data_IF_382335704194
#
_entry.id   IF_382335704194
#
_cell.length_a   1.000
_cell.length_b   1.000
_cell.length_c   1.000
_cell.angle_alpha   90.00
_cell.angle_beta   90.00
_cell.angle_gamma   90.00
#
_symmetry.space_group_name_H-M   'P 1'
#
loop_
_entity.id
_entity.type
_entity.pdbx_description
1 polymer ?
#
# COMPACT_ATOMS: atom_id res chain seq x y z
N UNK A 1 -40.37 7.04 3.61
CA UNK A 1 -38.71 7.28 2.89
C UNK A 1 -37.34 7.77 3.79
N UNK A 2 -37.03 6.03 3.71
CA UNK A 2 -35.27 6.37 3.96
C UNK A 2 -34.86 7.04 3.11
N UNK A 3 -34.38 8.08 3.95
CA UNK A 3 -33.03 9.05 3.38
C UNK A 3 -31.61 8.12 2.88
N UNK A 4 -31.66 7.95 1.68
CA UNK A 4 -30.28 7.67 1.56
C UNK A 4 -29.05 8.26 2.09
N UNK A 5 -28.45 7.24 2.75
CA UNK A 5 -27.40 7.84 3.21
C UNK A 5 -26.21 7.93 2.43
N UNK A 6 -26.09 8.62 1.49
CA UNK A 6 -24.55 9.91 0.77
C UNK A 6 -23.55 9.02 1.31
N UNK A 7 -22.83 8.18 0.78
CA UNK A 7 -21.93 6.79 1.10
C UNK A 7 -20.79 7.40 1.46
N UNK A 8 -20.68 8.15 3.00
CA UNK A 8 -19.13 8.86 3.25
C UNK A 8 -18.19 7.88 3.43
N UNK A 9 -17.27 8.94 2.79
CA UNK A 9 -15.73 8.24 2.56
C UNK A 9 -15.16 7.78 4.19
N UNK A 10 -15.00 6.37 4.22
CA UNK A 10 -14.23 6.05 4.99
C UNK A 10 -12.65 6.34 5.70
N UNK A 11 -12.32 6.37 6.71
CA UNK A 11 -11.36 7.04 7.18
C UNK A 11 -10.58 5.73 7.78
N UNK A 12 -8.98 5.26 7.31
CA UNK A 12 -8.25 4.99 8.38
C UNK A 12 -7.23 5.05 8.79
N UNK A 13 -6.49 4.56 9.82
CA UNK A 13 -4.85 5.32 9.96
C UNK A 13 -4.14 4.45 10.32
N UNK A 14 -3.22 4.23 9.63
CA UNK A 14 -2.16 3.46 9.22
C UNK A 14 -1.41 3.03 10.61
N UNK A 15 -0.91 1.87 10.93
CA UNK A 15 -0.15 1.57 11.61
C UNK A 15 1.43 2.31 11.97
N UNK A 16 1.96 2.53 10.70
CA UNK A 16 3.10 3.08 10.31
C UNK A 16 2.98 4.79 11.26
N UNK A 17 1.86 5.24 11.23
CA UNK A 17 1.65 7.02 11.61
C UNK A 17 2.18 6.14 13.29
N UNK A 18 2.09 5.26 13.78
CA UNK A 18 2.38 4.86 15.23
C UNK A 18 3.61 4.00 15.24
N UNK A 19 4.07 4.40 14.27
CA UNK A 19 5.76 3.58 14.17
C UNK A 19 6.67 4.15 15.57
N UNK A 20 6.53 4.89 16.03
CA UNK A 20 7.47 5.30 17.21
C UNK A 20 7.22 4.28 18.37
N UNK A 21 5.72 4.02 19.00
CA UNK A 21 4.99 3.76 19.78
C UNK A 21 5.12 2.21 20.03
N UNK A 22 5.27 1.70 18.37
CA UNK A 22 5.96 0.00 18.15
C UNK A 22 6.89 -0.19 18.45
N UNK A 23 7.92 1.28 18.08
CA UNK A 23 9.53 0.89 18.28
C UNK A 23 9.79 0.72 19.75
N UNK A 24 9.31 1.62 20.27
CA UNK A 24 9.11 1.83 22.17
C UNK A 24 8.70 0.61 22.71
N UNK A 25 7.72 -0.14 22.25
CA UNK A 25 7.01 -1.21 22.95
C UNK A 25 5.70 -0.51 23.59
N UNK A 26 5.36 0.78 23.32
CA UNK A 26 4.23 1.68 24.22
C UNK A 26 2.77 0.43 23.49
N UNK A 27 2.60 0.25 22.17
CA UNK A 27 1.79 -0.29 21.66
C UNK A 27 2.05 -1.87 20.54
N UNK A 28 1.10 -2.47 20.76
CA UNK A 28 0.98 -3.62 19.40
C UNK A 28 -0.02 -3.31 18.18
N UNK A 29 -0.13 -4.44 17.45
CA UNK A 29 -1.34 -4.05 16.71
C UNK A 29 -3.10 -4.40 17.39
N UNK A 30 -3.22 -5.31 18.32
CA UNK A 30 -3.85 -5.26 18.82
C UNK A 30 -4.52 -3.97 19.63
N UNK A 31 -4.04 -3.62 20.48
CA UNK A 31 -3.71 -2.42 21.60
C UNK A 31 -4.20 -1.09 20.56
N UNK A 32 -3.26 -0.92 19.19
CA UNK A 32 -3.47 0.11 18.46
C UNK A 32 -5.04 0.20 17.53
N UNK A 33 -5.66 -1.12 17.95
CA UNK A 33 -7.12 -0.94 17.16
C UNK A 33 -7.81 -0.02 18.61
N UNK A 34 -7.59 -0.51 19.37
CA UNK A 34 -8.04 0.56 20.46
C UNK A 34 -8.07 1.79 20.20
N UNK A 35 -7.11 2.05 20.04
CA UNK A 35 -6.32 3.20 19.75
C UNK A 35 -7.56 4.36 18.41
N UNK A 36 -7.38 3.30 17.46
CA UNK A 36 -7.98 3.64 15.81
C UNK A 36 -9.88 3.66 16.42
N UNK A 37 -9.82 2.90 17.29
CA UNK A 37 -11.43 3.07 18.06
C UNK A 37 -11.40 4.43 18.87
N UNK A 38 -10.23 5.13 19.57
CA UNK A 38 -10.74 5.94 20.30
C UNK A 38 -10.87 7.28 19.65
N UNK A 39 -9.51 7.37 18.22
CA UNK A 39 -9.72 8.30 17.50
C UNK A 39 -11.01 8.61 16.67
N UNK A 40 -11.89 7.44 16.87
CA UNK A 40 -13.07 7.92 16.04
C UNK A 40 -13.04 7.45 14.28
N UNK A 41 -12.11 6.40 13.59
CA UNK A 41 -11.45 6.59 12.45
C UNK A 41 -12.82 4.71 12.32
N UNK A 42 -12.80 4.64 10.99
CA UNK A 42 -13.74 3.45 10.74
C UNK A 42 -12.42 2.36 10.31
N UNK A 43 -11.61 2.53 10.57
CA UNK A 43 -10.47 1.00 10.31
C UNK A 43 -9.31 1.95 10.05
N UNK A 44 -7.99 0.74 9.92
CA UNK A 44 -6.72 0.69 9.87
C UNK A 44 -6.41 0.33 8.46
N UNK A 45 -5.03 0.63 8.24
CA UNK A 45 -4.07 -0.03 7.48
C UNK A 45 -3.02 -0.91 8.78
N UNK A 46 -2.42 -2.19 7.95
CA UNK A 46 -2.12 -2.55 8.73
C UNK A 46 -0.27 -2.60 8.02
N UNK A 47 0.85 -2.09 8.99
CA UNK A 47 2.37 -1.92 8.23
C UNK A 47 2.71 -3.66 8.68
N UNK A 48 3.44 -4.37 7.85
CA UNK A 48 4.19 -5.56 8.13
C UNK A 48 5.07 -5.70 9.13
N UNK A 49 5.30 -4.91 9.27
CA UNK A 49 6.54 -4.75 10.48
C UNK A 49 5.98 -4.77 12.33
N UNK A 50 5.20 -4.66 12.12
CA UNK A 50 3.98 -4.75 13.18
C UNK A 50 3.48 -5.85 13.78
N UNK A 51 3.47 -6.98 12.00
CA UNK A 51 2.66 -7.96 12.34
C UNK A 51 3.86 -9.05 13.32
N UNK A 52 3.51 -9.91 13.96
CA UNK A 52 4.36 -11.07 14.24
C UNK A 52 4.45 -11.75 13.26
N UNK A 53 6.30 -11.37 13.06
CA UNK A 53 6.76 -12.31 12.23
C UNK A 53 6.89 -14.38 12.47
N UNK A 54 6.85 -14.87 13.39
CA UNK A 54 6.84 -16.24 13.60
C UNK A 54 5.56 -16.84 12.73
N UNK A 55 4.45 -16.29 13.41
CA UNK A 55 2.91 -16.79 12.99
C UNK A 55 2.49 -15.43 11.74
N UNK A 56 2.80 -14.55 10.74
CA UNK A 56 2.16 -13.95 10.16
C UNK A 56 0.76 -14.32 10.04
N UNK A 57 0.31 -14.99 9.59
CA UNK A 57 -0.93 -15.56 9.16
C UNK A 57 -1.83 -15.50 10.18
N UNK A 58 -1.63 -15.95 11.28
CA UNK A 58 -2.34 -16.51 12.50
C UNK A 58 -2.23 -14.87 13.63
N UNK A 59 -1.68 -14.30 13.25
CA UNK A 59 -1.57 -12.90 13.53
C UNK A 59 -2.04 -11.95 12.94
N UNK A 60 -2.32 -11.93 11.77
CA UNK A 60 -3.06 -11.29 10.93
C UNK A 60 -4.86 -11.44 10.89
N UNK A 61 -5.22 -12.78 11.15
CA UNK A 61 -6.39 -13.44 11.44
C UNK A 61 -6.74 -12.79 12.88
N UNK A 62 -5.93 -12.81 13.64
CA UNK A 62 -6.45 -12.63 15.09
C UNK A 62 -6.59 -11.04 15.17
N UNK A 63 -6.09 -10.15 14.52
CA UNK A 63 -5.97 -8.57 14.02
C UNK A 63 -7.26 -8.21 13.40
N UNK A 64 -7.61 -8.71 11.96
CA UNK A 64 -9.22 -9.10 11.53
C UNK A 64 -10.08 -9.29 12.73
N UNK A 65 -10.40 -10.59 13.66
CA UNK A 65 -11.03 -10.47 14.30
C UNK A 65 -11.30 -9.62 15.25
N UNK A 66 -10.41 -9.25 15.79
CA UNK A 66 -10.53 -8.07 16.93
C UNK A 66 -11.02 -6.64 16.45
N UNK A 67 -10.77 -6.37 15.21
CA UNK A 67 -11.41 -5.44 14.36
C UNK A 67 -12.90 -5.37 14.42
N UNK A 68 -13.73 -6.69 13.75
CA UNK A 68 -14.57 -6.89 13.29
C UNK A 68 -15.11 -6.38 14.28
N UNK A 69 -14.70 -7.05 15.93
CA UNK A 69 -15.00 -6.86 17.51
C UNK A 69 -15.55 -5.75 17.93
N UNK A 70 -14.59 -4.46 17.37
CA UNK A 70 -14.51 -3.33 17.44
C UNK A 70 -15.61 -2.31 16.33
N UNK A 71 -16.07 -3.35 15.49
CA UNK A 71 -16.98 -2.26 14.53
C UNK A 71 -15.91 -1.89 13.45
N UNK A 72 -14.56 -1.91 13.48
CA UNK A 72 -13.45 -1.34 12.44
C UNK A 72 -13.12 -2.09 11.02
N UNK A 73 -12.56 -1.49 10.09
CA UNK A 73 -12.32 -2.23 8.66
C UNK A 73 -11.01 -2.46 8.53
N UNK A 74 -10.80 -3.38 7.97
CA UNK A 74 -8.80 -3.08 7.80
C UNK A 74 -9.08 -2.85 6.19
N UNK A 75 -8.53 -1.82 6.27
CA UNK A 75 -8.09 -0.96 4.76
C UNK A 75 -7.35 -1.61 3.81
N UNK A 76 -6.10 -1.93 4.41
CA UNK A 76 -5.16 -2.83 3.20
C UNK A 76 -4.10 -2.90 4.89
N UNK A 77 -3.18 -4.29 4.02
CA UNK A 77 -2.01 -4.02 4.16
C UNK A 77 -0.67 -3.29 3.26
N UNK A 78 0.20 -2.95 4.03
CA UNK A 78 0.97 -2.41 3.49
C UNK A 78 2.15 -3.57 2.56
N UNK A 79 2.94 -3.92 1.64
CA UNK A 79 3.72 -4.97 1.30
C UNK A 79 5.05 -4.30 1.89
N UNK A 80 5.48 -3.36 1.31
CA UNK A 80 7.02 -2.89 1.71
C UNK A 80 8.06 -3.21 0.69
N UNK A 81 7.83 -3.27 -0.82
CA UNK A 81 8.36 -4.14 -1.05
C UNK A 81 9.03 -3.47 -1.74
N UNK A 82 10.75 -3.79 -2.56
CA UNK A 82 11.67 -2.64 -3.15
C UNK A 82 11.62 -4.31 -4.65
N UNK A 83 11.05 -3.91 -5.25
CA UNK A 83 11.61 -4.97 -6.73
C UNK A 83 12.85 -4.34 -7.90
N UNK A 84 13.63 -3.31 -7.17
CA UNK A 84 14.79 -2.74 -8.06
C UNK A 84 16.01 -3.55 -7.45
N UNK A 85 16.03 -4.91 -6.52
CA UNK A 85 17.35 -5.26 -6.06
C UNK A 85 18.01 -5.78 -7.06
N UNK A 86 19.34 -5.15 -7.23
CA UNK A 86 20.35 -5.36 -8.52
C UNK A 86 20.49 -6.89 -8.74
N UNK A 87 20.49 -7.58 -7.24
CA UNK A 87 20.46 -8.92 -7.26
C UNK A 87 19.28 -10.06 -7.90
N UNK A 88 19.06 -10.76 -9.02
CA UNK A 88 18.17 -11.61 -9.51
C UNK A 88 17.63 -12.19 -8.07
N UNK A 89 18.53 -12.49 -7.51
CA UNK A 89 18.34 -13.68 -6.22
C UNK A 89 17.35 -12.79 -4.91
N UNK A 90 17.91 -11.56 -5.14
CA UNK A 90 16.92 -10.67 -4.00
C UNK A 90 15.70 -10.24 -4.48
N UNK A 91 15.88 -9.81 -5.56
CA UNK A 91 14.38 -10.11 -6.53
C UNK A 91 13.54 -10.80 -6.04
N UNK A 92 13.83 -12.16 -6.15
CA UNK A 92 13.29 -13.36 -6.19
C UNK A 92 12.67 -13.72 -4.52
N UNK A 93 13.73 -13.08 -3.47
CA UNK A 93 12.92 -12.94 -2.06
C UNK A 93 11.87 -11.82 -1.65
N UNK A 94 11.99 -11.12 -2.57
CA UNK A 94 10.85 -9.55 -2.66
C UNK A 94 9.46 -10.12 -3.16
N UNK A 95 9.66 -10.74 -4.32
CA UNK A 95 8.49 -11.40 -5.25
C UNK A 95 7.89 -12.73 -4.40
N UNK A 96 8.70 -13.39 -3.80
CA UNK A 96 8.46 -14.58 -2.61
C UNK A 96 7.93 -14.40 -1.62
N UNK A 97 8.05 -12.98 -0.78
CA UNK A 97 7.83 -12.39 0.61
C UNK A 97 6.25 -11.69 -0.26
N UNK A 98 6.36 -10.79 -1.64
CA UNK A 98 4.95 -10.65 -1.87
C UNK A 98 4.12 -11.24 -2.19
N UNK A 99 4.01 -12.85 -2.89
CA UNK A 99 2.75 -13.67 -2.66
C UNK A 99 2.47 -14.07 -1.42
N UNK A 100 3.62 -14.51 -0.34
CA UNK A 100 3.27 -14.82 0.73
C UNK A 100 1.98 -13.54 1.40
N UNK A 101 2.41 -12.72 1.68
CA UNK A 101 2.01 -11.64 2.28
C UNK A 101 0.38 -11.11 1.14
N UNK A 102 0.12 -11.90 -0.14
CA UNK A 102 -1.03 -11.36 -1.19
C UNK A 102 -1.78 -12.75 -0.37
N UNK A 103 -1.32 -14.09 0.18
CA UNK A 103 -1.79 -14.84 0.72
C UNK A 103 -2.31 -15.02 1.98
N UNK A 104 -1.63 -14.35 3.02
CA UNK A 104 -1.72 -14.34 4.08
C UNK A 104 -2.98 -12.98 4.77
N UNK A 105 -2.90 -12.27 3.92
CA UNK A 105 -4.13 -10.91 3.53
C UNK A 105 -5.26 -11.75 3.36
N UNK A 106 -5.24 -12.01 1.99
CA UNK A 106 -6.12 -13.01 1.33
C UNK A 106 -7.10 -14.37 2.09
N UNK A 107 -6.34 -14.72 3.08
CA UNK A 107 -6.86 -15.77 4.59
C UNK A 107 -7.31 -15.27 5.21
N UNK A 108 -7.05 -13.53 4.78
CA UNK A 108 -7.81 -12.77 6.39
C UNK A 108 -8.85 -12.23 5.99
N UNK A 109 -9.46 -12.61 4.41
CA UNK A 109 -10.54 -11.07 4.19
C UNK A 109 -10.05 -10.03 3.73
N UNK A 110 -8.79 -9.76 3.61
CA UNK A 110 -8.05 -8.86 3.32
C UNK A 110 -8.04 -8.35 2.03
N UNK A 111 -8.41 -6.99 1.54
CA UNK A 111 -8.64 -7.53 -0.49
C UNK A 111 -8.42 -6.49 -1.05
N UNK A 112 -7.28 -5.78 -0.06
CA UNK A 112 -6.39 -4.76 -0.63
C UNK A 112 -4.98 -4.76 0.08
N UNK A 113 -4.00 -4.07 -1.02
CA UNK A 113 -2.86 -3.99 -0.65
C UNK A 113 -1.87 -3.33 -0.85
N UNK A 114 -1.53 -2.26 -0.13
CA UNK A 114 -0.60 -0.98 -0.72
C UNK A 114 0.80 -1.23 -1.21
N UNK A 115 1.32 -1.39 -2.43
CA UNK A 115 2.57 -1.98 -3.16
C UNK A 115 3.24 -0.41 -3.60
N UNK A 116 4.64 -0.97 -4.25
CA UNK A 116 5.91 -0.22 -3.99
C UNK A 116 6.79 -0.58 -5.75
N UNK A 117 7.09 0.45 -6.03
CA UNK A 117 8.17 -0.21 -7.02
C UNK A 117 9.69 -0.33 -6.42
N UNK A 118 10.02 0.58 -5.59
CA UNK A 118 11.31 0.64 -5.45
C UNK A 118 12.26 1.73 -5.45
N UNK A 119 13.87 1.43 -4.99
CA UNK A 119 14.81 3.31 -5.05
C UNK A 119 15.95 2.64 -5.85
N UNK A 120 15.70 3.77 -6.65
CA UNK A 120 16.76 3.65 -7.79
C UNK A 120 18.12 3.24 -6.92
N UNK A 121 18.84 2.51 -7.43
CA UNK A 121 20.20 2.11 -6.83
C UNK A 121 21.39 2.49 -7.53
N UNK A 122 22.59 3.66 -7.01
CA UNK A 122 23.24 4.11 -7.33
C UNK A 122 24.14 3.16 -8.66
N UNK A 123 24.31 3.79 -9.48
CA UNK A 123 25.19 3.21 -10.70
C UNK A 123 24.19 2.23 -11.57
N UNK A 124 22.67 1.95 -11.33
CA UNK A 124 22.40 1.55 -12.22
C UNK A 124 21.43 2.11 -13.59
N UNK A 125 21.18 1.33 -14.22
CA UNK A 125 20.17 2.13 -15.26
C UNK A 125 18.85 2.68 -14.81
N UNK A 126 17.96 3.52 -14.75
CA UNK A 126 17.15 3.91 -14.15
C UNK A 126 15.09 3.18 -15.26
N UNK A 127 15.89 2.51 -16.49
CA UNK A 127 15.16 2.01 -17.53
C UNK A 127 14.89 0.56 -16.77
N UNK A 128 16.65 -0.22 -16.94
CA UNK A 128 16.31 -1.28 -16.51
C UNK A 128 15.60 -1.55 -14.97
N UNK A 129 15.89 -0.38 -14.24
CA UNK A 129 15.02 -0.84 -12.93
C UNK A 129 13.73 -0.74 -13.02
N UNK A 130 13.28 -0.01 -13.99
CA UNK A 130 11.73 -0.15 -14.37
C UNK A 130 11.31 -1.23 -14.76
N UNK A 131 11.90 -1.79 -15.91
CA UNK A 131 11.84 -3.23 -16.84
C UNK A 131 11.51 -4.09 -15.38
N UNK A 132 12.66 -4.12 -14.74
CA UNK A 132 12.71 -5.58 -12.80
C UNK A 132 11.42 -5.29 -12.00
N UNK A 133 10.83 -4.12 -12.56
CA UNK A 133 9.49 -3.64 -11.65
C UNK A 133 8.62 -4.38 -12.27
N UNK A 134 8.74 -4.73 -13.57
CA UNK A 134 7.36 -4.81 -14.51
C UNK A 134 7.66 -6.40 -14.33
N UNK A 135 8.96 -6.99 -14.27
CA UNK A 135 9.11 -8.61 -14.35
C UNK A 135 8.14 -8.87 -12.92
N UNK A 136 9.02 -8.40 -12.09
CA UNK A 136 8.28 -8.50 -10.67
C UNK A 136 6.86 -8.76 -10.33
N UNK A 137 6.49 -7.42 -10.70
CA UNK A 137 4.53 -7.28 -11.05
C UNK A 137 3.90 -8.43 -11.67
N UNK A 138 4.62 -9.18 -13.07
CA UNK A 138 4.22 -10.04 -13.49
C UNK A 138 4.15 -11.42 -12.76
N UNK A 139 5.01 -11.82 -12.61
CA UNK A 139 4.79 -13.15 -11.18
C UNK A 139 4.55 -12.54 -10.04
N UNK A 140 3.55 -11.96 -9.17
CA UNK A 140 2.53 -12.05 -8.61
C UNK A 140 1.49 -11.61 -8.44
N UNK A 141 1.53 -10.76 -10.02
CA UNK A 141 -0.14 -10.39 -10.14
C UNK A 141 -0.94 -11.40 -10.10
N UNK A 142 -0.40 -12.61 -10.96
CA UNK A 142 -1.02 -13.89 -11.05
C UNK A 142 -1.87 -14.50 -9.62
N UNK A 143 -0.88 -14.57 -8.54
CA UNK A 143 -1.29 -14.40 -7.63
C UNK A 143 -2.62 -13.77 -6.72
N UNK A 144 -2.47 -12.65 -6.76
CA UNK A 144 -3.25 -11.53 -6.91
C UNK A 144 -4.63 -11.96 -7.16
N UNK A 145 -4.57 -12.56 -8.34
CA UNK A 145 -5.75 -12.57 -9.25
C UNK A 145 -6.72 -13.52 -8.94
N UNK A 146 -5.57 -14.42 -8.42
CA UNK A 146 -6.38 -16.07 -7.48
C UNK A 146 -7.02 -15.79 -6.89
N UNK A 147 -6.40 -14.58 -5.51
CA UNK A 147 -6.90 -14.52 -4.28
C UNK A 147 -8.16 -13.42 -4.57
N UNK A 148 -8.48 -12.35 -5.66
CA UNK A 148 -9.33 -11.65 -5.73
C UNK A 148 -8.30 -10.43 -4.99
N UNK A 149 -7.32 -9.90 -4.64
CA UNK A 149 -6.40 -9.25 -4.05
C UNK A 149 -6.06 -8.01 -4.91
N UNK A 150 -7.11 -7.27 -4.81
CA UNK A 150 -5.96 -5.23 -5.48
C UNK A 150 -4.52 -5.16 -5.60
N UNK A 151 -3.44 -5.04 -5.59
CA UNK A 151 -2.25 -4.62 -5.47
C UNK A 151 -2.35 -3.07 -6.04
N UNK A 152 -2.47 -2.32 -4.69
CA UNK A 152 -2.23 -0.53 -4.89
C UNK A 152 -1.10 -0.14 -5.10
N UNK A 153 -0.37 0.30 -6.25
CA UNK A 153 0.94 0.79 -6.43
C UNK A 153 0.94 2.62 -5.46
N UNK A 154 1.52 3.07 -4.84
CA UNK A 154 1.92 4.21 -4.29
C UNK A 154 2.51 4.81 -5.27
N UNK A 155 2.51 6.06 -5.14
CA UNK A 155 3.66 7.22 -6.09
C UNK A 155 4.83 7.58 -4.24
N UNK A 156 5.48 7.10 -4.57
CA UNK A 156 6.26 6.76 -3.27
C UNK A 156 7.66 6.59 -3.78
N UNK A 157 7.81 5.69 -4.39
CA UNK A 157 9.63 5.17 -4.84
C UNK A 157 9.98 6.01 -5.33
N UNK A 158 11.08 6.02 -5.47
CA UNK A 158 11.95 7.08 -6.63
C UNK A 158 11.90 6.72 -7.89
N UNK A 159 11.85 5.03 -8.26
CA UNK A 159 11.48 3.91 -9.63
C UNK A 159 10.13 4.56 -9.64
N UNK A 160 10.18 5.37 -11.25
CA UNK A 160 8.68 5.76 -11.88
C UNK A 160 7.94 6.25 -10.75
N UNK A 161 8.45 7.61 -10.17
CA UNK A 161 7.98 8.48 -9.40
C UNK A 161 6.70 9.14 -9.59
N UNK A 162 6.19 9.41 -11.42
CA UNK A 162 4.95 10.42 -11.63
C UNK A 162 3.67 9.55 -11.94
N UNK A 163 2.87 9.79 -12.19
CA UNK A 163 1.69 9.20 -12.62
C UNK A 163 1.77 8.52 -14.27
N UNK A 164 2.32 8.98 -14.85
CA UNK A 164 2.48 8.71 -16.47
C UNK A 164 3.17 7.77 -16.57
N UNK A 165 4.58 6.75 -15.81
CA UNK A 165 5.38 6.20 -15.16
C UNK A 165 4.87 5.25 -14.52
N UNK A 166 4.48 5.51 -13.82
CA UNK A 166 3.42 4.69 -12.67
C UNK A 166 2.09 3.93 -13.50
N UNK A 167 1.36 4.75 -14.42
CA UNK A 167 0.19 4.13 -15.38
C UNK A 167 0.49 2.97 -16.60
N UNK A 168 1.86 3.83 -16.99
CA UNK A 168 2.89 3.10 -18.27
C UNK A 168 3.29 1.86 -17.28
N UNK A 169 3.74 1.25 -16.18
CA UNK A 169 4.01 0.58 -16.03
C UNK A 169 2.85 -0.63 -15.77
N UNK A 170 1.70 -0.24 -15.21
CA UNK A 170 0.29 -0.70 -14.65
C UNK A 170 0.10 -1.47 -16.00
N UNK A 171 0.08 -0.49 -17.04
CA UNK A 171 -0.28 -1.37 -18.08
C UNK A 171 0.73 -2.51 -18.75
N UNK A 172 1.73 -2.20 -18.58
CA UNK A 172 3.16 -2.82 -19.53
C UNK A 172 2.70 -4.33 -18.65
N UNK A 173 2.12 -4.22 -17.33
CA UNK A 173 2.18 -5.75 -16.69
C UNK A 173 0.64 -5.92 -17.32
N UNK A 174 -0.01 -5.33 -17.28
CA UNK A 174 -1.47 -5.99 -17.92
C UNK A 174 -2.55 -6.66 -17.06
N UNK A 175 -2.64 -6.63 -15.66
CA UNK A 175 -3.15 -7.06 -14.72
C UNK A 175 -4.75 -6.48 -14.23
N UNK A 176 -5.86 -6.41 -14.32
CA UNK A 176 -6.77 -5.59 -13.74
C UNK A 176 -6.57 -5.88 -11.65
N UNK A 177 -6.08 -6.16 -11.39
CA UNK A 177 -5.76 -6.46 -10.14
C UNK A 177 -4.79 -5.41 -9.51
N UNK A 178 -3.73 -4.87 -10.67
CA UNK A 178 -3.18 -3.75 -10.27
C UNK A 178 -3.36 -2.57 -10.46
N UNK A 179 -3.93 -1.82 -9.53
CA UNK A 179 -4.43 -0.26 -9.46
C UNK A 179 -3.31 0.45 -8.59
N UNK A 180 -4.55 1.93 -8.47
CA UNK A 180 -3.10 3.18 -7.76
C UNK A 180 -4.03 3.35 -5.87
N UNK A 181 -2.56 3.34 -5.15
CA UNK A 181 -3.16 4.04 -4.28
C UNK A 181 -2.70 5.65 -4.41
N UNK A 182 -2.98 6.55 -4.92
CA UNK A 182 -2.84 8.42 -4.97
C UNK A 182 -2.11 8.42 -3.67
N UNK A 183 -0.98 9.21 -3.33
CA UNK A 183 -0.63 10.20 -2.06
C UNK A 183 -0.15 11.14 -3.10
N UNK A 184 -1.51 12.28 -2.80
CA UNK A 184 -1.02 13.93 -3.60
C UNK A 184 0.04 14.12 -2.89
N UNK A 185 1.03 14.26 -1.66
CA UNK A 185 1.77 14.34 -1.29
C UNK A 185 2.84 13.99 -1.64
N UNK A 186 3.43 12.66 -1.97
CA UNK A 186 4.37 12.25 -2.41
C UNK A 186 4.97 13.15 -3.96
N UNK A 187 3.99 13.72 -4.30
CA UNK A 187 4.34 13.89 -6.21
C UNK A 187 5.21 15.44 -6.23
N UNK A 188 5.89 15.18 -4.95
CA UNK A 188 6.41 17.07 -4.76
C UNK A 188 7.54 16.73 -3.51
N UNK A 189 8.90 17.59 -3.28
CA UNK A 189 9.42 17.21 -2.46
C UNK A 189 9.44 17.84 -0.86
N UNK A 190 8.34 18.60 -1.12
CA UNK A 190 8.15 19.65 0.53
C UNK A 190 6.84 19.79 1.11
N UNK A 191 6.92 18.96 2.06
CA UNK A 191 5.56 18.76 3.07
C UNK A 191 4.81 20.47 3.64
N UNK A 192 5.35 21.30 4.02
CA UNK A 192 5.29 22.28 4.63
C UNK A 192 4.49 23.62 4.01
N UNK A 193 5.01 24.03 2.75
CA UNK A 193 4.47 25.50 2.07
C UNK A 193 4.35 24.73 0.82
N UNK A 194 3.38 24.96 0.10
CA UNK A 194 3.72 24.73 -1.64
C UNK A 194 3.41 25.77 -2.60
N UNK A 195 4.05 25.79 -3.27
CA UNK A 195 3.88 26.95 -4.19
C UNK A 195 2.48 26.53 -4.86
N UNK A 196 1.63 28.12 -5.73
CA UNK A 196 0.86 27.55 -6.46
C UNK A 196 0.80 26.34 -7.50
N UNK A 197 2.16 26.27 -8.25
CA UNK A 197 2.84 25.69 -9.34
C UNK A 197 2.86 24.16 -8.67
N UNK A 198 3.52 23.84 -7.17
CA UNK A 198 3.12 22.84 -6.38
C UNK A 198 2.35 22.24 -6.23
N UNK A 199 1.39 23.03 -5.69
CA UNK A 199 -0.44 22.68 -5.76
C UNK A 199 -0.95 22.09 -6.98
N UNK A 200 -0.68 22.63 -8.08
CA UNK A 200 -1.24 22.53 -9.55
C UNK A 200 -0.72 20.96 -9.96
N UNK A 201 0.61 20.73 -9.74
CA UNK A 201 1.45 19.33 -10.07
C UNK A 201 0.51 18.31 -9.02
N UNK A 202 0.32 18.58 -7.94
CA UNK A 202 -0.97 17.71 -6.85
C UNK A 202 -1.71 17.04 -7.74
N UNK A 203 -2.82 18.30 -8.12
CA UNK A 203 -4.10 18.03 -8.48
C UNK A 203 -3.93 17.41 -9.92
N UNK A 204 -3.00 17.66 -10.51
CA UNK A 204 -2.81 17.32 -12.11
C UNK A 204 -2.18 15.72 -12.35
N UNK A 205 -1.33 15.38 -11.47
CA UNK A 205 -0.91 14.13 -11.16
C UNK A 205 -1.69 13.30 -10.24
N UNK A 206 -2.44 13.54 -9.10
CA UNK A 206 -3.37 12.79 -8.52
C UNK A 206 -4.40 12.66 -9.90
N UNK A 207 -4.76 13.39 -10.37
CA UNK A 207 -6.23 13.21 -11.35
C UNK A 207 -5.94 12.42 -12.32
N UNK A 208 -4.85 12.53 -12.82
CA UNK A 208 -4.29 11.10 -13.94
C UNK A 208 -4.18 9.47 -13.06
N UNK A 209 -3.70 9.75 -12.34
CA UNK A 209 -3.79 8.29 -11.33
C UNK A 209 -5.05 7.65 -10.16
N UNK A 210 -5.58 8.75 -10.45
CA UNK A 210 -6.93 8.53 -9.64
C UNK A 210 -8.01 7.24 -10.42
N UNK A 211 -8.04 7.63 -11.94
CA UNK A 211 -8.98 6.76 -12.52
C UNK A 211 -8.85 5.40 -12.13
N UNK A 212 -7.61 4.43 -11.72
CA UNK A 212 -7.58 3.41 -11.28
C UNK A 212 -7.21 3.54 -9.70
N UNK A 213 -7.74 4.05 -9.23
CA UNK A 213 -7.99 4.27 -7.23
C UNK A 213 -8.35 3.16 -6.70
N UNK A 214 -7.65 2.51 -6.18
CA UNK A 214 -8.66 1.58 -5.29
C UNK A 214 -8.10 1.44 -3.97
N UNK A 215 -6.82 2.32 -3.24
CA UNK A 215 -6.91 2.79 -2.25
C UNK A 215 -6.59 4.77 -1.83
N UNK A 216 -6.29 5.42 -1.19
CA UNK A 216 -5.24 6.55 -0.69
C UNK A 216 -4.79 7.01 0.11
N UNK A 217 -3.67 7.38 0.37
CA UNK A 217 -2.77 7.61 1.62
C UNK A 217 -3.24 9.56 1.69
N UNK A 218 -3.51 9.79 2.48
CA UNK A 218 -3.48 11.22 2.81
C UNK A 218 -2.45 11.75 4.04
N UNK A 219 -1.76 12.72 3.97
CA UNK A 219 -0.71 12.93 5.01
C UNK A 219 -0.80 14.29 5.07
#
# INVERSE_FOLDING_TARGET
>A
MKGERKETMKVSISSWSYRQWFDEGKCDLLSFLDEVKRQGADGLEIFPRHVNQDDPGAHIKEVVQKAHDLGLLIASVIAGNDFVRPLAAERAEEVKRMKNWITYAAEAGILRMNTFTGYHTSGEDPVIEAYRVIDCYREVTPVAEEHNVLLCIENHSSVCPDADALLWLIRAVGSQNLRTNPDPTNFVAEFAKRSDRAREQIYSETEKFAQLMSNAHLK
#
